data_IF_195794663524
#
_entry.id   IF_195794663524
#
_cell.length_a   1.000
_cell.length_b   1.000
_cell.length_c   1.000
_cell.angle_alpha   90.00
_cell.angle_beta   90.00
_cell.angle_gamma   90.00
#
_symmetry.space_group_name_H-M   'P 1'
#
loop_
_entity.id
_entity.type
_entity.pdbx_description
1 polymer ?
#
# COMPACT_ATOMS: atom_id res chain seq x y z
N UNK A 1 -7.13 -12.81 -23.50
CA UNK A 1 -8.00 -12.98 -23.21
C UNK A 1 -8.86 -11.25 -23.02
N UNK A 2 -10.37 -11.63 -23.32
CA UNK A 2 -11.04 -10.09 -23.26
C UNK A 2 -11.39 -9.50 -21.92
N UNK A 3 -10.48 -8.40 -21.42
CA UNK A 3 -11.02 -7.94 -19.79
C UNK A 3 -12.21 -7.12 -19.78
N UNK A 4 -12.51 -6.84 -19.12
CA UNK A 4 -13.76 -6.05 -18.88
C UNK A 4 -13.68 -4.63 -19.16
N UNK A 5 -14.39 -3.68 -19.74
CA UNK A 5 -14.34 -2.30 -19.32
C UNK A 5 -13.80 -1.53 -18.46
N UNK A 6 -13.74 -1.62 -16.98
CA UNK A 6 -13.85 -1.03 -15.80
C UNK A 6 -11.99 -1.39 -15.81
N UNK A 7 -11.64 -2.75 -16.59
CA UNK A 7 -10.48 -3.39 -16.15
C UNK A 7 -8.94 -2.56 -17.28
N UNK A 8 -9.70 -1.99 -17.90
CA UNK A 8 -8.63 -1.84 -18.97
C UNK A 8 -8.56 0.39 -18.98
N UNK A 9 -7.07 0.29 -18.51
CA UNK A 9 -6.74 2.08 -18.22
C UNK A 9 -6.46 2.71 -19.68
N UNK A 10 -6.89 3.72 -19.80
CA UNK A 10 -6.86 4.83 -20.91
C UNK A 10 -5.10 4.53 -22.00
N UNK A 11 -4.59 4.28 -20.90
CA UNK A 11 -3.36 4.39 -21.32
C UNK A 11 -2.62 3.10 -21.42
N UNK A 12 -3.45 1.52 -21.57
CA UNK A 12 -2.58 0.14 -21.61
C UNK A 12 -3.55 -0.09 -22.75
N UNK A 13 -3.23 -1.43 -23.46
CA UNK A 13 -3.45 -1.82 -24.44
C UNK A 13 -4.58 -1.43 -25.31
N UNK A 14 -5.02 -1.50 -26.57
CA UNK A 14 -6.05 -1.20 -27.29
C UNK A 14 -7.25 -1.85 -26.83
N UNK A 15 -8.37 -1.09 -26.78
CA UNK A 15 -9.48 -1.90 -26.20
C UNK A 15 -10.00 -1.98 -27.43
N UNK A 16 -10.90 -3.07 -27.27
CA UNK A 16 -11.29 -3.95 -28.58
C UNK A 16 -11.77 -3.37 -29.46
N UNK A 17 -11.45 -3.47 -31.10
CA UNK A 17 -12.05 -2.77 -32.47
C UNK A 17 -13.66 -2.80 -32.14
N UNK A 18 -14.52 -1.74 -31.96
CA UNK A 18 -15.91 -1.34 -31.61
C UNK A 18 -16.72 -1.60 -32.76
N UNK A 19 -16.19 -2.30 -33.94
CA UNK A 19 -16.69 -1.99 -35.29
C UNK A 19 -17.69 -3.27 -35.78
N UNK A 20 -16.99 -4.16 -34.72
CA UNK A 20 -17.41 -5.34 -34.62
C UNK A 20 -18.90 -5.95 -34.12
N UNK A 21 -19.07 -4.90 -33.00
CA UNK A 21 -20.57 -4.89 -32.68
C UNK A 21 -21.61 -4.23 -33.05
N UNK A 22 -22.64 -5.38 -33.83
CA UNK A 22 -23.56 -4.52 -35.24
C UNK A 22 -25.03 -4.83 -33.98
N UNK A 23 -25.36 -5.58 -32.77
CA UNK A 23 -26.27 -5.62 -32.36
C UNK A 23 -26.86 -4.53 -31.29
N UNK A 24 -28.32 -4.40 -31.21
CA UNK A 24 -28.69 -3.57 -29.65
C UNK A 24 -28.11 -3.56 -28.68
N UNK A 25 -28.30 -2.23 -28.14
CA UNK A 25 -27.79 -2.05 -26.63
C UNK A 25 -28.65 -3.32 -25.63
N UNK A 26 -29.75 -3.81 -25.94
CA UNK A 26 -30.64 -4.25 -25.51
C UNK A 26 -30.12 -5.85 -25.50
N UNK A 27 -30.10 -6.69 -26.60
CA UNK A 27 -29.47 -7.49 -27.32
C UNK A 27 -28.37 -7.78 -26.76
N UNK A 28 -27.46 -6.58 -26.11
CA UNK A 28 -26.31 -7.08 -25.56
C UNK A 28 -26.24 -7.04 -24.19
N UNK A 29 -26.81 -6.09 -23.44
CA UNK A 29 -27.86 -6.67 -22.17
C UNK A 29 -28.13 -7.70 -21.57
N UNK A 30 -29.06 -8.31 -22.48
CA UNK A 30 -29.56 -9.33 -22.58
C UNK A 30 -28.32 -11.00 -22.71
N UNK A 31 -27.50 -10.58 -23.86
CA UNK A 31 -26.77 -11.70 -23.40
C UNK A 31 -25.80 -11.54 -21.99
N UNK A 32 -25.29 -9.85 -22.01
CA UNK A 32 -24.78 -10.13 -20.49
C UNK A 32 -25.23 -10.69 -19.42
N UNK A 33 -26.63 -10.78 -19.08
CA UNK A 33 -27.41 -11.59 -18.04
C UNK A 33 -27.96 -12.98 -18.36
N UNK A 34 -27.45 -13.15 -19.35
CA UNK A 34 -27.25 -15.06 -19.68
C UNK A 34 -26.24 -15.28 -19.44
N UNK A 35 -24.96 -14.68 -20.01
CA UNK A 35 -23.42 -14.95 -19.36
C UNK A 35 -23.48 -15.40 -17.98
N UNK A 36 -23.58 -13.84 -17.21
CA UNK A 36 -23.81 -14.10 -15.48
C UNK A 36 -24.23 -15.25 -14.76
N UNK A 37 -25.69 -15.27 -15.32
CA UNK A 37 -26.88 -16.74 -15.28
C UNK A 37 -25.72 -17.91 -15.66
N UNK A 38 -25.08 -18.15 -16.16
CA UNK A 38 -24.22 -19.36 -16.78
C UNK A 38 -22.83 -19.20 -16.02
N UNK A 39 -22.23 -18.54 -15.00
CA UNK A 39 -20.56 -18.29 -15.04
C UNK A 39 -20.00 -17.75 -16.08
N UNK A 40 -20.53 -17.25 -17.21
CA UNK A 40 -19.51 -17.25 -18.58
C UNK A 40 -19.27 -15.52 -18.84
N UNK A 41 -17.74 -15.89 -17.74
CA UNK A 41 -16.69 -14.51 -17.92
C UNK A 41 -16.87 -13.53 -19.12
N UNK A 42 -16.12 -14.54 -19.51
CA UNK A 42 -15.50 -14.22 -20.96
C UNK A 42 -16.84 -13.56 -21.90
N UNK A 43 -18.21 -14.48 -22.08
CA UNK A 43 -19.22 -13.84 -22.69
C UNK A 43 -20.04 -12.82 -22.15
N UNK A 44 -19.56 -12.33 -21.02
CA UNK A 44 -20.01 -10.93 -20.31
C UNK A 44 -19.33 -10.35 -20.04
N UNK A 45 -17.82 -10.10 -20.44
CA UNK A 45 -16.76 -8.95 -20.85
C UNK A 45 -16.96 -8.60 -22.54
N UNK A 46 -17.34 -9.40 -23.68
CA UNK A 46 -17.84 -9.25 -24.47
C UNK A 46 -19.23 -8.67 -24.96
N UNK A 47 -19.72 -9.00 -24.05
CA UNK A 47 -21.46 -8.36 -23.68
C UNK A 47 -21.66 -6.71 -23.92
N UNK A 48 -20.47 -6.77 -22.60
CA UNK A 48 -20.11 -4.78 -21.49
C UNK A 48 -19.28 -4.02 -23.19
N UNK A 49 -18.29 -4.69 -23.77
CA UNK A 49 -18.50 -4.00 -24.86
C UNK A 49 -18.82 -3.76 -25.82
N UNK A 50 -19.71 -4.42 -25.96
CA UNK A 50 -20.62 -4.54 -27.38
C UNK A 50 -21.73 -3.12 -26.46
N UNK A 51 -22.13 -3.10 -25.07
CA UNK A 51 -23.10 -2.14 -24.77
C UNK A 51 -22.07 -0.82 -24.85
N UNK A 52 -20.37 -0.83 -24.76
CA UNK A 52 -19.41 0.40 -25.05
C UNK A 52 -20.19 0.78 -26.42
N UNK A 53 -20.02 -0.02 -26.90
CA UNK A 53 -19.88 0.30 -28.80
C UNK A 53 -21.44 1.06 -28.77
N UNK A 54 -22.37 0.54 -28.19
CA UNK A 54 -23.72 1.23 -28.70
C UNK A 54 -23.90 2.74 -27.69
N UNK A 55 -22.63 3.09 -27.02
CA UNK A 55 -22.62 4.36 -26.80
C UNK A 55 -24.21 4.96 -26.08
N UNK A 56 -24.70 5.75 -26.19
CA UNK A 56 -25.40 6.47 -25.46
C UNK A 56 -27.09 5.45 -25.31
N UNK A 57 -26.65 4.60 -26.19
CA UNK A 57 -28.43 3.33 -26.24
C UNK A 57 -27.80 2.66 -25.22
N UNK A 58 -27.23 2.29 -24.75
CA UNK A 58 -26.12 1.39 -23.24
C UNK A 58 -26.89 2.32 -21.60
N UNK A 59 -27.25 3.65 -21.89
CA UNK A 59 -27.73 4.30 -20.74
C UNK A 59 -28.91 3.85 -19.69
N UNK A 60 -29.81 3.19 -20.28
CA UNK A 60 -30.81 2.84 -19.78
C UNK A 60 -30.83 1.43 -19.32
N UNK A 61 -29.54 1.00 -19.72
CA UNK A 61 -29.03 -0.34 -18.74
C UNK A 61 -28.18 -0.25 -17.72
N UNK A 62 -26.99 1.17 -17.81
CA UNK A 62 -26.02 1.29 -17.12
C UNK A 62 -26.84 1.90 -15.43
N UNK A 63 -27.96 2.75 -15.69
CA UNK A 63 -29.29 3.11 -14.86
C UNK A 63 -30.02 2.10 -13.95
N UNK A 64 -30.11 1.02 -14.80
CA UNK A 64 -31.04 -0.29 -14.00
C UNK A 64 -29.91 -1.06 -13.17
N UNK A 65 -28.82 -1.07 -13.80
CA UNK A 65 -27.35 -1.78 -13.20
C UNK A 65 -26.58 -1.10 -12.25
N UNK A 66 -26.77 0.09 -12.21
CA UNK A 66 -26.08 0.89 -10.97
C UNK A 66 -27.21 1.21 -9.84
N UNK A 67 -28.16 1.33 -10.09
CA UNK A 67 -29.43 0.57 -8.82
C UNK A 67 -29.51 -0.70 -8.86
N UNK A 68 -29.25 -1.17 -9.00
CA UNK A 68 -29.66 -3.20 -8.65
C UNK A 68 -28.64 -3.18 -7.07
N UNK A 69 -28.41 -2.47 -6.80
CA UNK A 69 -27.21 -3.01 -5.34
C UNK A 69 -26.69 -3.98 -5.23
N UNK A 70 -25.96 -4.51 -6.53
CA UNK A 70 -25.45 -5.82 -6.90
C UNK A 70 -23.80 -5.43 -6.95
N UNK A 71 -23.03 -5.52 -6.31
CA UNK A 71 -21.98 -4.80 -6.77
C UNK A 71 -20.82 -4.85 -8.39
N UNK A 72 -20.92 -6.23 -8.88
CA UNK A 72 -20.63 -6.41 -10.16
C UNK A 72 -21.37 -6.23 -10.47
N UNK A 73 -22.62 -6.04 -10.74
CA UNK A 73 -23.31 -5.50 -11.75
C UNK A 73 -23.41 -3.70 -11.94
N UNK A 74 -22.95 -3.08 -10.94
CA UNK A 74 -22.42 -1.54 -10.47
C UNK A 74 -20.80 -1.68 -11.01
N UNK A 75 -20.51 -2.05 -10.66
CA UNK A 75 -18.47 -2.32 -11.43
C UNK A 75 -18.91 -2.01 -12.79
N UNK A 76 -19.64 -2.96 -13.42
CA UNK A 76 -20.00 -3.65 -14.62
C UNK A 76 -20.51 -2.23 -15.67
N UNK A 77 -21.48 -1.77 -15.08
CA UNK A 77 -21.75 -0.37 -15.32
C UNK A 77 -21.27 0.95 -15.36
N UNK A 78 -20.70 1.02 -14.33
CA UNK A 78 -19.88 2.00 -14.22
C UNK A 78 -18.44 2.06 -15.16
N UNK A 79 -17.98 0.44 -15.71
CA UNK A 79 -17.09 0.53 -16.10
C UNK A 79 -17.43 1.01 -17.69
N UNK A 80 -19.17 0.73 -18.57
CA UNK A 80 -19.41 0.85 -19.51
C UNK A 80 -19.32 2.39 -19.09
N UNK A 81 -20.17 3.07 -18.29
CA UNK A 81 -20.13 4.90 -18.04
C UNK A 81 -18.94 5.28 -18.17
N UNK A 82 -17.64 4.63 -17.69
CA UNK A 82 -16.28 5.38 -17.73
C UNK A 82 -15.72 5.34 -19.63
N UNK A 83 -16.22 4.45 -20.40
CA UNK A 83 -15.98 4.43 -22.20
C UNK A 83 -16.87 5.56 -22.54
N UNK A 84 -17.98 5.62 -22.56
CA UNK A 84 -19.16 5.92 -23.28
C UNK A 84 -19.17 7.61 -23.02
N UNK A 85 -18.59 8.08 -21.36
CA UNK A 85 -19.06 9.28 -20.70
C UNK A 85 -20.06 9.21 -20.17
N UNK A 86 -20.50 9.32 -18.74
CA UNK A 86 -21.50 9.54 -18.23
C UNK A 86 -22.33 10.50 -18.15
N UNK A 87 -23.66 10.10 -18.66
CA UNK A 87 -24.66 11.28 -18.88
C UNK A 87 -24.74 12.30 -17.46
N UNK A 88 -24.91 13.43 -17.87
CA UNK A 88 -24.93 14.38 -16.86
C UNK A 88 -26.42 13.82 -15.63
N UNK A 89 -27.28 13.05 -16.00
CA UNK A 89 -28.48 12.69 -14.96
C UNK A 89 -27.83 11.39 -14.77
N UNK A 90 -26.48 10.85 -14.66
CA UNK A 90 -26.20 9.38 -13.50
C UNK A 90 -25.13 10.08 -12.92
N UNK A 91 -24.78 11.33 -13.08
CA UNK A 91 -23.43 11.49 -12.05
C UNK A 91 -23.81 11.61 -10.79
N UNK A 92 -25.06 12.37 -10.16
CA UNK A 92 -25.86 12.26 -9.03
C UNK A 92 -25.53 10.75 -8.66
N UNK A 93 -26.09 9.76 -9.53
CA UNK A 93 -26.27 8.24 -8.90
C UNK A 93 -24.75 7.76 -8.42
N UNK A 94 -24.01 8.23 -9.82
CA UNK A 94 -22.41 7.39 -9.33
C UNK A 94 -21.95 8.45 -8.45
N UNK A 95 -21.70 9.31 -7.77
CA UNK A 95 -21.93 10.27 -6.33
C UNK A 95 -22.28 9.52 -5.14
N UNK A 96 -23.64 9.57 -5.31
CA UNK A 96 -23.84 8.29 -4.21
C UNK A 96 -23.50 7.25 -3.89
N UNK A 97 -23.60 6.33 -4.98
CA UNK A 97 -23.11 4.99 -4.91
C UNK A 97 -21.63 4.93 -4.36
N UNK A 98 -20.64 6.01 -4.65
CA UNK A 98 -19.50 6.63 -4.13
C UNK A 98 -19.35 6.55 -2.37
N UNK A 99 -20.63 7.33 -2.22
CA UNK A 99 -20.59 7.61 -0.69
C UNK A 99 -21.27 6.76 0.09
N UNK A 100 -22.27 5.95 -0.38
CA UNK A 100 -22.81 4.80 -0.17
C UNK A 100 -22.65 3.21 0.21
N UNK A 101 -21.74 3.02 -0.82
CA UNK A 101 -21.07 2.09 -1.33
C UNK A 101 -19.92 1.45 -0.07
N UNK A 102 -20.01 -0.07 0.35
CA UNK A 102 -18.82 0.04 1.14
C UNK A 102 -17.30 -0.14 0.13
N UNK A 103 -16.16 -0.35 0.82
CA UNK A 103 -15.28 -0.76 -0.13
C UNK A 103 -14.74 -1.98 -0.59
N UNK A 104 -15.39 -1.79 -2.19
CA UNK A 104 -15.98 -2.58 -2.72
C UNK A 104 -15.67 -2.18 -4.79
N UNK A 105 -15.67 -3.34 -5.36
CA UNK A 105 -14.80 -3.37 -7.04
C UNK A 105 -16.14 -2.24 -7.68
N UNK A 106 -17.27 -2.61 -7.40
CA UNK A 106 -18.50 -1.51 -7.57
C UNK A 106 -18.25 -0.23 -7.57
N UNK A 107 -18.17 0.25 -5.98
CA UNK A 107 -17.70 1.89 -5.57
C UNK A 107 -16.15 2.42 -6.55
N UNK A 108 -15.21 1.50 -6.47
CA UNK A 108 -14.32 1.66 -7.48
C UNK A 108 -14.43 2.39 -8.51
N UNK A 109 -15.10 1.30 -9.46
CA UNK A 109 -15.48 1.63 -10.49
C UNK A 109 -16.57 2.90 -10.43
N UNK A 110 -17.49 2.95 -10.07
CA UNK A 110 -18.48 4.50 -10.06
C UNK A 110 -17.65 5.49 -9.62
N UNK A 111 -16.30 5.30 -9.03
CA UNK A 111 -15.41 6.63 -8.54
C UNK A 111 -14.67 6.78 -9.78
N UNK A 112 -13.90 5.76 -10.52
CA UNK A 112 -13.17 6.05 -11.68
C UNK A 112 -14.30 6.72 -13.07
N UNK A 113 -15.81 6.22 -12.91
CA UNK A 113 -16.75 6.95 -14.01
C UNK A 113 -16.94 8.46 -13.76
N UNK A 114 -16.77 8.63 -12.93
CA UNK A 114 -16.94 10.15 -12.62
C UNK A 114 -16.20 11.28 -13.34
N UNK A 115 -16.93 12.60 -14.12
CA UNK A 115 -15.92 13.31 -14.44
C UNK A 115 -14.93 13.84 -13.67
N UNK A 116 -14.01 14.22 -14.42
CA UNK A 116 -12.35 15.05 -13.22
C UNK A 116 -13.06 15.74 -12.67
N UNK A 117 -13.28 16.73 -13.08
CA UNK A 117 -13.47 17.66 -12.07
C UNK A 117 -14.69 17.38 -10.51
N UNK A 118 -15.45 16.18 -10.72
CA UNK A 118 -15.96 15.74 -9.43
C UNK A 118 -15.33 14.75 -8.71
N UNK A 119 -14.69 14.03 -9.50
CA UNK A 119 -12.88 13.42 -8.97
C UNK A 119 -12.47 14.32 -7.94
N UNK A 120 -11.83 15.45 -8.66
CA UNK A 120 -11.08 16.47 -8.36
C UNK A 120 -12.04 16.92 -6.64
N UNK A 121 -12.76 17.06 -6.68
CA UNK A 121 -13.77 17.41 -5.49
C UNK A 121 -13.64 16.58 -4.22
N UNK A 122 -14.19 15.04 -4.78
CA UNK A 122 -13.83 14.27 -3.77
C UNK A 122 -12.44 13.74 -3.59
N UNK A 123 -11.53 13.79 -4.05
CA UNK A 123 -10.36 13.47 -3.89
C UNK A 123 -9.55 15.17 -2.53
N UNK A 124 -10.12 15.96 -2.76
CA UNK A 124 -9.83 17.02 -1.99
C UNK A 124 -10.52 16.95 -0.79
N UNK A 125 -11.56 16.14 -0.73
CA UNK A 125 -12.33 15.58 0.91
C UNK A 125 -11.24 14.71 1.46
N UNK A 126 -11.05 13.67 0.98
CA UNK A 126 -10.18 12.81 1.17
C UNK A 126 -8.61 13.38 1.67
N UNK A 127 -8.14 14.02 0.71
CA UNK A 127 -6.62 14.98 1.27
C UNK A 127 -6.85 15.94 2.47
N UNK A 128 -7.79 16.51 2.50
CA UNK A 128 -8.23 17.43 3.98
C UNK A 128 -8.58 16.49 5.11
N UNK A 129 -9.12 14.93 4.49
CA UNK A 129 -8.93 14.45 5.47
C UNK A 129 -7.81 13.08 6.03
N UNK A 130 -6.61 13.80 5.07
CA UNK A 130 -5.62 13.10 5.49
C UNK A 130 -5.17 12.84 7.43
N UNK A 131 -4.65 11.31 7.42
CA UNK A 131 -4.36 11.72 8.94
C UNK A 131 -3.23 12.99 8.79
N UNK A 132 -3.72 13.50 10.03
CA UNK A 132 -2.58 14.76 11.12
C UNK A 132 -1.31 14.06 11.04
N UNK A 133 -0.71 13.87 10.21
CA UNK A 133 1.10 13.77 10.11
C UNK A 133 1.91 14.69 10.55
N UNK A 134 1.54 15.90 11.60
CA UNK A 134 2.32 16.68 12.05
C UNK A 134 3.90 16.32 11.75
N UNK A 135 4.85 17.01 10.97
CA UNK A 135 6.28 16.99 10.34
C UNK A 135 6.70 16.74 12.03
N UNK A 136 6.54 16.68 13.20
CA UNK A 136 7.21 17.70 13.93
C UNK A 136 8.15 16.54 15.32
N UNK A 137 7.84 15.16 15.00
CA UNK A 137 7.72 14.39 16.40
C UNK A 137 8.29 13.16 15.90
N UNK A 138 9.04 12.41 15.09
CA UNK A 138 9.28 11.53 14.19
C UNK A 138 10.41 11.55 14.45
N UNK A 139 11.32 10.92 16.01
CA UNK A 139 12.29 10.85 16.54
C UNK A 139 13.51 10.66 15.44
N UNK A 140 13.52 10.29 14.68
CA UNK A 140 14.95 10.31 13.49
C UNK A 140 14.48 10.47 12.04
N UNK A 141 13.37 11.57 11.80
CA UNK A 141 12.87 11.14 10.45
C UNK A 141 12.50 10.02 10.05
N UNK A 142 12.81 9.19 10.16
CA UNK A 142 12.73 7.88 9.64
C UNK A 142 10.94 7.06 9.26
N UNK A 143 10.57 7.32 8.04
CA UNK A 143 9.65 6.66 7.32
C UNK A 143 9.23 5.44 7.96
N UNK A 144 10.21 4.46 8.30
CA UNK A 144 10.20 2.86 8.38
C UNK A 144 10.93 2.67 9.35
N UNK A 145 10.42 2.02 10.61
CA UNK A 145 10.86 1.59 11.59
C UNK A 145 10.65 -0.10 11.71
N UNK A 146 11.56 -0.82 11.70
CA UNK A 146 11.67 -2.42 11.90
C UNK A 146 11.94 -2.30 14.05
N UNK A 147 11.08 -3.43 14.23
CA UNK A 147 11.45 -4.35 15.90
C UNK A 147 11.73 -5.28 15.92
N UNK A 148 12.51 -6.01 15.87
CA UNK A 148 12.43 -7.53 16.45
C UNK A 148 12.52 -7.72 17.60
N UNK A 149 11.94 -8.54 18.13
CA UNK A 149 11.10 -8.99 19.60
C UNK A 149 12.65 -9.97 20.21
N UNK A 150 13.78 -9.51 20.24
CA UNK A 150 14.97 -10.37 20.55
C UNK A 150 15.99 -9.28 21.00
N UNK A 151 17.06 -9.28 21.73
CA UNK A 151 17.73 -8.09 22.84
C UNK A 151 18.84 -8.14 21.46
N UNK A 152 19.40 -6.71 21.17
CA UNK A 152 20.31 -6.55 20.37
C UNK A 152 21.24 -7.95 19.47
N UNK A 153 22.30 -8.17 20.91
CA UNK A 153 23.37 -8.85 20.73
C UNK A 153 23.05 -10.09 20.32
N UNK A 154 21.81 -10.57 20.65
CA UNK A 154 21.18 -11.93 19.60
C UNK A 154 20.79 -11.52 18.08
N UNK A 155 20.02 -10.47 17.78
CA UNK A 155 19.82 -9.67 16.61
C UNK A 155 20.89 -9.57 15.66
N UNK A 156 22.08 -8.75 16.09
CA UNK A 156 23.60 -8.84 16.03
C UNK A 156 23.65 -9.91 15.51
N UNK A 157 24.23 -11.00 16.45
CA UNK A 157 24.84 -12.37 16.42
C UNK A 157 24.06 -12.81 15.14
N UNK A 158 22.60 -13.34 14.99
CA UNK A 158 22.38 -13.97 13.50
C UNK A 158 22.06 -12.83 12.25
N UNK A 159 22.28 -11.79 12.34
CA UNK A 159 22.68 -10.64 11.35
C UNK A 159 24.11 -10.81 10.70
N UNK A 160 24.69 -11.10 11.59
CA UNK A 160 26.66 -11.80 11.34
C UNK A 160 26.76 -12.90 10.75
N UNK A 161 26.24 -14.03 11.16
CA UNK A 161 25.90 -15.75 10.84
C UNK A 161 25.34 -15.83 8.95
N UNK A 162 24.28 -14.72 8.31
CA UNK A 162 23.71 -14.44 7.40
C UNK A 162 24.97 -14.83 6.48
N UNK A 163 24.65 -15.49 5.51
CA UNK A 163 25.90 -15.39 4.56
C UNK A 163 25.19 -14.60 3.22
N UNK A 164 25.91 -12.90 3.75
CA UNK A 164 25.79 -12.22 2.85
C UNK A 164 26.43 -12.10 1.81
N UNK A 165 26.36 -11.39 1.28
CA UNK A 165 27.36 -10.73 -0.46
C UNK A 165 28.65 -10.44 0.02
N UNK A 166 29.78 -11.16 0.94
CA UNK A 166 30.48 -11.12 2.31
C UNK A 166 31.66 -9.96 1.14
N UNK A 167 31.72 -9.56 -0.47
CA UNK A 167 32.55 -9.18 -1.06
C UNK A 167 32.33 -8.00 -0.31
N UNK A 168 30.77 -7.32 -0.14
CA UNK A 168 30.69 -5.80 0.05
C UNK A 168 30.08 -5.34 1.19
N UNK A 169 30.01 -5.61 1.95
CA UNK A 169 29.68 -5.01 3.37
C UNK A 169 30.63 -4.77 4.30
N UNK A 170 31.05 -3.06 4.59
CA UNK A 170 31.63 -2.92 5.40
C UNK A 170 31.52 -4.06 6.60
N UNK A 171 32.59 -3.45 7.72
CA UNK A 171 32.76 -4.09 9.23
C UNK A 171 31.59 -3.41 9.73
N UNK A 172 30.54 -3.83 11.07
CA UNK A 172 29.59 -3.63 11.77
C UNK A 172 30.69 -2.50 12.73
N UNK A 173 29.74 -1.24 12.89
CA UNK A 173 30.55 -0.28 13.96
C UNK A 173 29.47 -0.38 15.18
N UNK A 174 30.44 -0.20 16.33
CA UNK A 174 29.07 -0.58 17.56
C UNK A 174 29.50 1.23 17.89
N UNK A 175 27.76 1.66 18.54
CA UNK A 175 28.10 2.49 18.88
C UNK A 175 27.10 2.49 20.16
N UNK A 176 27.49 4.12 21.62
CA UNK A 176 26.72 3.80 22.70
C UNK A 176 26.24 5.34 23.06
N UNK A 177 25.30 5.92 22.93
CA UNK A 177 24.43 7.16 22.24
C UNK A 177 23.04 7.30 22.45
N UNK A 178 22.38 8.01 23.27
CA UNK A 178 20.98 8.23 23.15
C UNK A 178 20.72 8.33 21.34
N UNK A 179 19.57 7.93 20.95
CA UNK A 179 19.17 7.68 19.78
C UNK A 179 18.94 8.95 18.83
N UNK A 180 18.70 10.14 19.11
CA UNK A 180 18.57 11.18 18.46
C UNK A 180 20.50 11.98 18.37
N UNK A 181 21.42 11.54 18.96
CA UNK A 181 22.62 11.47 18.79
C UNK A 181 23.30 10.81 17.40
N UNK A 182 22.75 9.59 17.44
CA UNK A 182 22.82 8.39 16.00
C UNK A 182 22.49 8.60 15.46
N UNK A 183 21.28 9.79 14.66
CA UNK A 183 20.53 9.81 13.41
C UNK A 183 21.38 10.22 12.26
N UNK A 184 22.72 11.23 12.43
CA UNK A 184 23.34 11.52 11.65
C UNK A 184 24.25 10.32 11.14
N UNK A 185 24.62 9.31 11.96
CA UNK A 185 25.01 8.24 11.32
C UNK A 185 24.01 7.25 9.79
N UNK A 186 23.10 7.60 10.34
CA UNK A 186 21.86 7.44 8.69
C UNK A 186 22.47 7.97 7.58
N UNK A 187 22.49 9.37 7.74
CA UNK A 187 22.60 10.44 6.89
C UNK A 187 23.56 9.65 5.69
N UNK A 188 22.11 9.99 4.55
CA UNK A 188 22.76 9.06 3.04
C UNK A 188 23.45 10.39 2.26
N UNK A 189 24.75 10.05 1.62
CA UNK A 189 25.30 11.06 1.15
C UNK A 189 25.34 10.96 -0.70
N UNK A 190 24.85 11.63 -1.44
CA UNK A 190 24.86 12.23 -2.81
C UNK A 190 25.89 12.05 -3.14
N UNK A 191 27.38 11.67 -2.98
CA UNK A 191 28.68 11.29 -3.30
C UNK A 191 28.70 9.56 -3.03
N UNK A 192 27.68 9.03 -2.43
CA UNK A 192 28.35 7.50 -2.00
C UNK A 192 26.66 6.50 -2.08
N UNK A 193 25.81 6.92 -2.87
CA UNK A 193 24.70 6.54 -3.36
C UNK A 193 24.17 4.47 -3.15
N UNK A 194 25.77 4.02 -3.12
CA UNK A 194 25.66 2.62 -3.15
C UNK A 194 25.94 2.01 -1.90
N UNK A 195 25.97 3.11 -0.54
CA UNK A 195 26.25 3.10 0.56
C UNK A 195 24.49 2.93 1.59
N UNK A 196 24.38 1.81 1.84
CA UNK A 196 22.97 1.93 2.65
C UNK A 196 23.36 2.02 4.18
N UNK A 197 23.14 2.86 4.70
CA UNK A 197 23.57 2.84 6.18
C UNK A 197 22.33 2.24 6.95
N UNK A 198 22.19 1.21 8.19
CA UNK A 198 20.71 1.04 9.04
C UNK A 198 21.50 0.63 10.03
N UNK A 199 20.82 1.35 11.27
CA UNK A 199 21.36 1.16 12.69
C UNK A 199 20.22 0.13 13.43
N UNK A 200 21.00 -0.51 14.15
CA UNK A 200 20.64 -1.68 14.67
C UNK A 200 20.61 -0.81 16.58
N UNK A 201 18.98 -0.75 17.26
CA UNK A 201 19.16 -0.17 18.82
C UNK A 201 18.45 -0.84 19.96
N UNK A 202 19.29 -1.25 20.88
CA UNK A 202 18.28 -1.69 21.89
C UNK A 202 17.17 -0.62 21.89
N UNK A 203 16.00 -1.82 22.39
CA UNK A 203 14.77 -0.68 22.43
C UNK A 203 14.26 -1.79 23.80
N UNK A 204 13.97 -1.35 24.93
CA UNK A 204 12.97 -1.61 25.64
C UNK A 204 13.92 -2.79 26.47
N UNK A 205 13.47 -3.45 26.97
CA UNK A 205 13.64 -4.95 28.05
C UNK A 205 14.17 -6.05 26.53
N UNK A 206 12.98 -6.24 25.61
CA UNK A 206 12.92 -7.18 24.75
C UNK A 206 12.90 -6.60 23.41
N UNK A 207 12.99 -5.75 22.59
CA UNK A 207 13.44 -5.38 21.36
C UNK A 207 14.40 -4.64 20.71
N UNK A 208 14.76 -4.93 19.42
CA UNK A 208 15.74 -4.11 18.84
C UNK A 208 15.01 -3.70 17.73
N UNK A 209 15.39 -1.96 18.02
CA UNK A 209 14.91 -1.23 16.59
C UNK A 209 15.81 -1.57 15.66
N UNK A 210 15.29 -1.44 14.02
CA UNK A 210 16.23 -1.05 13.00
C UNK A 210 15.59 -0.16 12.06
N UNK A 211 16.92 1.10 12.06
CA UNK A 211 16.49 2.00 11.27
C UNK A 211 17.10 1.93 9.91
N UNK A 212 16.42 2.56 9.24
CA UNK A 212 16.63 3.10 8.00
C UNK A 212 16.08 4.22 7.12
N UNK A 213 16.86 5.23 5.98
CA UNK A 213 16.41 6.49 5.63
C UNK A 213 16.43 5.98 4.15
N UNK A 214 17.03 4.93 3.70
CA UNK A 214 16.96 4.65 2.17
C UNK A 214 16.62 3.02 1.68
N UNK A 215 16.24 2.23 2.66
CA UNK A 215 15.85 1.41 2.05
C UNK A 215 14.23 0.26 3.30
N UNK A 216 13.14 -0.50 2.53
CA UNK A 216 12.68 -1.48 2.95
C UNK A 216 13.89 -2.43 3.03
N UNK A 217 14.37 -2.78 4.47
CA UNK A 217 14.85 -3.50 4.82
C UNK A 217 14.09 -5.12 5.01
N UNK A 218 13.30 -5.53 4.33
CA UNK A 218 12.41 -6.50 4.07
C UNK A 218 13.12 -7.73 4.63
N UNK A 219 14.39 -7.74 4.53
CA UNK A 219 15.54 -8.90 5.31
C UNK A 219 14.87 -9.31 6.66
N UNK A 220 14.68 -8.13 7.17
CA UNK A 220 14.51 -8.01 8.82
C UNK A 220 13.36 -9.25 8.81
N UNK A 221 12.19 -9.09 8.17
CA UNK A 221 11.28 -10.11 8.18
C UNK A 221 11.50 -11.39 8.63
N UNK A 222 12.99 -11.84 7.66
CA UNK A 222 13.09 -13.28 8.13
C UNK A 222 13.57 -13.84 9.53
N UNK A 223 14.17 -12.74 10.37
CA UNK A 223 14.47 -12.81 12.07
C UNK A 223 13.13 -13.72 12.45
N UNK A 224 12.12 -13.49 11.87
CA UNK A 224 10.68 -13.76 12.41
C UNK A 224 10.55 -15.42 12.77
N UNK A 225 11.54 -16.18 11.65
CA UNK A 225 11.81 -17.81 11.31
C UNK A 225 12.83 -18.45 11.71
N UNK A 226 14.18 -17.27 11.70
CA UNK A 226 15.17 -17.62 12.16
C UNK A 226 15.34 -18.13 13.54
N UNK A 227 14.79 -16.79 14.57
CA UNK A 227 15.03 -16.52 15.66
C UNK A 227 14.08 -16.72 16.45
N UNK A 228 12.68 -17.58 15.77
CA UNK A 228 11.11 -17.41 16.22
C UNK A 228 10.93 -16.94 17.21
N UNK A 229 10.77 -15.55 16.65
CA UNK A 229 10.12 -14.10 17.30
C UNK A 229 9.07 -13.38 16.58
N UNK A 230 8.43 -12.62 17.09
CA UNK A 230 7.74 -11.71 16.16
C UNK A 230 8.74 -10.11 15.73
N UNK A 231 8.36 -9.75 14.32
CA UNK A 231 8.97 -8.91 13.93
C UNK A 231 7.53 -8.16 13.70
N UNK A 232 7.54 -6.39 13.81
CA UNK A 232 6.63 -5.87 13.37
C UNK A 232 7.69 -4.82 12.42
N UNK A 233 7.44 -4.28 11.37
CA UNK A 233 7.47 -3.29 10.64
C UNK A 233 6.49 -1.91 11.04
N UNK A 234 6.59 -0.89 10.87
CA UNK A 234 5.97 0.14 11.03
C UNK A 234 6.31 1.56 10.13
N UNK A 235 5.41 1.76 9.42
CA UNK A 235 6.05 3.10 8.56
C UNK A 235 4.72 4.34 8.95
N UNK A 236 5.51 5.76 8.45
CA UNK A 236 4.62 7.01 8.72
C UNK A 236 5.31 7.72 8.06
N UNK A 237 4.46 8.28 6.94
CA UNK A 237 5.33 9.38 6.13
C UNK A 237 3.92 10.33 5.79
N UNK A 238 4.58 11.79 6.21
CA UNK A 238 3.79 13.09 5.61
C UNK A 238 3.84 13.35 4.57
N UNK A 239 5.23 12.95 3.64
CA UNK A 239 5.72 13.32 2.38
C UNK A 239 5.32 12.61 1.46
N UNK A 240 5.82 13.18 0.21
CA UNK A 240 5.53 12.99 -1.11
C UNK A 240 6.76 11.92 -1.21
N UNK A 241 6.33 11.04 -2.03
CA UNK A 241 5.54 10.72 -3.34
C UNK A 241 4.06 10.46 -2.72
N UNK A 242 4.06 9.52 -1.80
CA UNK A 242 3.31 8.77 -1.31
C UNK A 242 2.96 9.07 0.89
N UNK A 243 2.09 9.68 1.11
CA UNK A 243 1.70 9.99 2.34
C UNK A 243 1.33 8.51 2.66
N UNK A 244 1.22 8.45 4.26
CA UNK A 244 0.55 7.08 4.34
C UNK A 244 0.88 6.36 6.04
N UNK A 245 0.23 5.68 6.39
CA UNK A 245 0.68 4.64 7.97
C UNK A 245 0.15 3.29 7.59
N UNK A 246 1.23 2.65 8.39
CA UNK A 246 0.76 1.38 7.94
C UNK A 246 1.50 0.57 9.20
N UNK A 247 1.69 -0.84 9.81
CA UNK A 247 1.62 -1.66 10.30
C UNK A 247 1.82 -2.85 10.13
N UNK A 248 2.89 -3.95 9.89
CA UNK A 248 3.06 -5.35 9.30
C UNK A 248 3.63 -5.95 10.75
N UNK A 249 2.84 -6.64 11.33
CA UNK A 249 2.99 -7.37 12.59
C UNK A 249 3.13 -9.48 11.91
N UNK A 250 4.49 -9.93 11.73
CA UNK A 250 5.03 -11.04 11.20
C UNK A 250 4.93 -11.88 12.97
N UNK A 251 4.72 -12.85 12.75
CA UNK A 251 4.19 -13.69 14.09
C UNK A 251 5.49 -15.12 14.32
N UNK A 252 6.35 -15.61 15.10
CA UNK A 252 7.27 -16.51 14.77
C UNK A 252 7.30 -17.81 13.82
N UNK A 253 8.00 -17.91 13.56
CA UNK A 253 7.97 -18.90 12.85
C UNK A 253 7.63 -18.22 11.03
N UNK A 254 7.51 -17.04 10.78
CA UNK A 254 7.03 -16.17 9.58
C UNK A 254 5.80 -17.11 8.84
N UNK A 255 4.73 -17.78 9.60
CA UNK A 255 3.76 -18.29 9.22
C UNK A 255 1.91 -17.67 9.68
N UNK A 256 2.29 -16.41 10.23
CA UNK A 256 1.49 -15.34 10.00
C UNK A 256 1.65 -14.15 10.46
N UNK A 257 1.25 -13.15 9.58
CA UNK A 257 1.06 -11.55 9.57
C UNK A 257 -0.25 -10.73 9.62
N UNK A 258 0.14 -9.98 10.43
CA UNK A 258 -1.28 -9.13 9.79
C UNK A 258 -0.28 -7.33 9.05
N UNK A 259 -1.33 -7.15 8.35
CA UNK A 259 -0.95 -5.73 7.94
C UNK A 259 -2.25 -5.12 7.63
N UNK A 260 -1.75 -3.89 7.78
CA UNK A 260 -2.70 -2.59 8.42
C UNK A 260 -2.32 -1.52 7.63
N UNK A 261 -2.21 -0.95 6.61
CA UNK A 261 -1.53 0.14 5.64
C UNK A 261 -3.11 1.20 5.11
N UNK A 262 -2.50 2.02 5.33
CA UNK A 262 -3.39 3.20 4.45
C UNK A 262 -2.38 4.15 3.84
N UNK A 263 -2.23 4.33 2.74
CA UNK A 263 -1.70 5.31 1.75
C UNK A 263 -2.34 6.33 0.72
N UNK A 264 -1.24 6.74 0.01
CA UNK A 264 -2.24 7.56 -1.31
C UNK A 264 -0.67 7.01 -2.10
N UNK A 265 -1.50 6.70 -3.48
CA UNK A 265 -0.59 6.79 -4.55
C UNK A 265 -1.28 7.38 -5.76
N UNK A 266 -0.54 7.44 -6.87
CA UNK A 266 -0.95 8.32 -8.58
C UNK A 266 -2.27 7.93 -8.24
N UNK A 267 -3.25 6.84 -8.34
CA UNK A 267 -4.44 6.55 -7.83
C UNK A 267 -5.31 7.12 -7.09
N UNK A 268 -4.77 7.40 -5.80
CA UNK A 268 -5.42 8.23 -5.03
C UNK A 268 -5.46 7.78 -3.26
N UNK A 269 -5.92 7.58 -2.77
CA UNK A 269 -6.14 6.91 -1.08
C UNK A 269 -6.41 5.45 -1.06
N UNK A 270 -5.35 4.51 -1.08
CA UNK A 270 -5.79 3.01 -0.99
C UNK A 270 -5.82 2.83 0.60
N UNK A 271 -6.38 2.03 0.87
CA UNK A 271 -6.25 0.44 2.17
C UNK A 271 -6.10 -0.69 1.85
N UNK A 272 -5.26 -1.59 2.83
CA UNK A 272 -4.53 -2.80 2.74
C UNK A 272 -5.16 -3.40 3.99
N UNK A 273 -5.70 -4.61 4.22
CA UNK A 273 -6.32 -5.18 5.26
C UNK A 273 -5.38 -6.34 5.03
N UNK A 274 -5.10 -7.33 5.49
CA UNK A 274 -4.28 -8.63 5.62
C UNK A 274 -4.31 -9.55 6.94
N UNK A 275 -4.68 -10.80 7.12
CA UNK A 275 -4.45 -11.20 7.84
C UNK A 275 -5.44 -11.34 9.26
N UNK A 276 -5.20 -12.02 10.45
CA UNK A 276 -5.91 -12.26 11.53
C UNK A 276 -5.73 -11.12 12.24
N UNK A 277 -6.86 -10.35 12.68
CA UNK A 277 -7.17 -9.18 13.62
C UNK A 277 -6.60 -9.59 15.25
N UNK A 278 -5.82 -8.78 15.19
CA UNK A 278 -5.17 -9.10 16.94
C UNK A 278 -6.31 -8.16 18.06
N UNK A 279 -6.26 -8.41 19.27
CA UNK A 279 -7.46 -8.08 20.06
C UNK A 279 -7.15 -6.30 20.61
N UNK A 280 -6.07 -5.76 19.91
CA UNK A 280 -5.98 -4.60 20.97
C UNK A 280 -6.53 -3.87 19.27
N UNK A 281 -6.95 -3.95 18.29
CA UNK A 281 -7.14 -3.40 16.90
C UNK A 281 -8.96 -2.71 17.36
N UNK A 282 -8.93 -1.93 16.92
CA UNK A 282 -10.34 -1.19 16.75
C UNK A 282 -11.17 -1.25 15.08
N UNK A 283 -11.48 -2.73 14.74
CA UNK A 283 -11.89 -2.87 13.50
C UNK A 283 -13.03 -2.34 12.87
N UNK A 284 -13.95 -1.80 14.23
CA UNK A 284 -15.16 -0.18 13.48
C UNK A 284 -14.01 0.86 12.63
N UNK A 285 -12.92 1.37 13.41
CA UNK A 285 -12.61 2.20 11.99
C UNK A 285 -12.13 1.73 10.80
N UNK A 286 -12.11 0.60 10.67
CA UNK A 286 -11.58 0.18 9.24
C UNK A 286 -12.83 0.18 8.17
N UNK A 287 -14.22 0.28 9.02
CA UNK A 287 -15.41 0.68 8.28
C UNK A 287 -15.38 2.24 8.07
N UNK A 288 -15.03 3.07 8.08
CA UNK A 288 -14.56 4.49 7.82
C UNK A 288 -15.01 4.78 5.81
N UNK A 289 -15.75 5.69 6.06
CA UNK A 289 -16.11 6.23 4.67
C UNK A 289 -15.02 6.57 3.73
N UNK A 290 -13.97 7.68 4.46
CA UNK A 290 -12.86 7.55 3.50
C UNK A 290 -11.33 6.81 4.14
N UNK A 291 -11.22 6.50 3.07
CA UNK A 291 -9.94 5.56 3.26
C UNK A 291 -8.86 5.89 3.88
N UNK A 292 -8.41 7.15 4.11
CA UNK A 292 -7.84 7.85 4.47
C UNK A 292 -7.93 8.10 6.15
N UNK A 293 -8.83 7.95 6.58
CA UNK A 293 -9.39 7.81 8.16
C UNK A 293 -9.09 6.22 8.79
N UNK A 294 -9.13 5.77 7.81
CA UNK A 294 -9.38 3.87 8.62
C UNK A 294 -8.24 3.62 9.56
N UNK A 295 -6.80 4.33 9.10
CA UNK A 295 -5.97 4.28 10.04
C UNK A 295 -4.77 5.07 10.28
N UNK A 296 -4.78 6.06 11.66
CA UNK A 296 -4.29 6.99 11.76
C UNK A 296 -2.86 6.65 12.21
N UNK A 297 -1.94 7.77 12.74
CA UNK A 297 -0.68 8.15 13.64
C UNK A 297 -0.92 7.41 15.07
N UNK A 298 -1.90 7.94 15.44
CA UNK A 298 -2.57 7.79 16.77
C UNK A 298 -2.64 6.06 17.04
N UNK A 299 -3.54 5.29 16.08
CA UNK A 299 -3.65 4.14 16.20
C UNK A 299 -2.64 3.09 15.72
N UNK A 300 -1.56 3.29 15.23
CA UNK A 300 -0.45 2.86 15.02
C UNK A 300 0.36 2.81 16.18
N UNK A 301 0.57 3.95 17.15
CA UNK A 301 1.08 3.93 18.26
C UNK A 301 0.22 3.14 19.22
N UNK A 302 -0.95 3.44 20.29
CA UNK A 302 -1.87 2.45 20.41
C UNK A 302 -1.37 1.01 19.98
N UNK A 303 -1.09 0.44 18.85
CA UNK A 303 -1.42 -0.79 18.86
C UNK A 303 0.44 -1.11 18.92
N UNK A 304 1.26 -0.30 18.91
CA UNK A 304 2.35 -0.76 18.62
C UNK A 304 3.13 -0.55 20.53
N UNK A 305 2.18 0.71 21.34
CA UNK A 305 2.11 0.40 22.64
C UNK A 305 1.34 -0.97 23.43
N UNK A 306 0.89 -1.36 22.96
CA UNK A 306 -0.54 -2.85 22.79
C UNK A 306 0.85 -3.65 23.39
N UNK A 307 1.70 -3.80 22.28
CA UNK A 307 3.11 -4.83 21.94
C UNK A 307 4.12 -4.54 22.96
N UNK A 308 3.59 -3.43 23.53
CA UNK A 308 4.99 -2.81 24.59
C UNK A 308 6.07 -1.99 23.66
N UNK A 309 5.87 -1.36 22.91
CA UNK A 309 6.71 -0.62 21.56
C UNK A 309 6.47 1.03 21.99
N UNK A 310 6.83 1.75 22.72
CA UNK A 310 6.90 3.04 22.85
C UNK A 310 7.35 3.57 21.53
N UNK A 311 6.92 3.75 20.68
CA UNK A 311 7.86 4.50 19.39
C UNK A 311 8.27 5.69 19.52
N UNK A 312 7.13 6.75 20.08
CA UNK A 312 7.71 7.59 20.11
C UNK A 312 8.15 8.40 21.38
N UNK A 313 8.71 7.66 22.47
CA UNK A 313 9.19 8.09 23.04
C UNK A 313 11.00 8.00 23.49
N UNK A 314 11.84 8.83 23.23
CA UNK A 314 12.85 8.83 22.87
C UNK A 314 13.80 7.58 23.96
N UNK A 315 13.67 7.66 25.15
CA UNK A 315 13.64 6.81 26.62
C UNK A 315 13.36 5.22 26.23
N UNK A 316 12.33 5.08 25.35
CA UNK A 316 12.25 3.86 24.60
C UNK A 316 13.48 3.17 24.24
N UNK A 317 14.32 3.76 23.86
CA UNK A 317 15.91 3.40 22.72
C UNK A 317 16.60 3.32 23.99
N UNK A 318 17.77 1.93 24.08
CA UNK A 318 18.81 2.37 24.54
C UNK A 318 19.67 3.05 23.92
N UNK A 319 21.10 3.14 24.69
CA UNK A 319 21.87 4.20 24.38
C UNK A 319 22.96 2.85 23.34
N UNK A 320 22.81 1.40 23.23
CA UNK A 320 23.59 0.49 22.69
C UNK A 320 22.80 0.76 21.07
N UNK A 321 24.05 0.35 20.13
CA UNK A 321 23.83 0.53 18.73
C UNK A 321 24.61 -0.01 18.04
N UNK A 322 24.34 -0.69 16.88
CA UNK A 322 25.08 -1.21 16.34
C UNK A 322 24.66 -0.47 14.52
N UNK A 323 25.92 0.19 14.04
CA UNK A 323 25.80 0.55 12.33
C UNK A 323 26.10 -0.60 12.00
N UNK A 324 25.58 -0.86 10.50
CA UNK A 324 26.05 -1.68 9.32
C UNK A 324 25.78 -0.65 8.65
N UNK A 325 26.52 -0.95 6.74
CA UNK A 325 26.86 -0.45 5.46
C UNK A 325 26.57 -1.22 5.06
N UNK A 326 25.30 -1.64 4.53
CA UNK A 326 25.40 -2.71 2.72
C UNK A 326 25.84 -1.79 1.77
N UNK A 327 26.47 -2.73 1.22
CA UNK A 327 27.17 -2.08 -0.04
C UNK A 327 26.07 -2.88 -1.41
N UNK A 328 25.90 -2.01 -2.38
CA UNK A 328 25.00 -2.53 -3.62
C UNK A 328 25.54 -3.20 -4.46
N UNK A 329 25.12 -3.95 -4.73
CA UNK A 329 26.55 -4.59 -5.96
C UNK A 329 26.69 -3.91 -7.53
N UNK A 330 26.11 -2.73 -7.27
CA UNK A 330 25.76 -1.70 -8.60
C UNK A 330 27.20 -0.92 -8.22
N UNK A 331 28.50 -1.09 -7.40
CA UNK A 331 29.78 -0.56 -7.03
C UNK A 331 30.48 -0.67 -7.97
N UNK A 332 30.60 0.85 -8.78
CA UNK A 332 31.10 0.68 -9.95
C UNK A 332 32.65 -0.27 -10.01
N UNK A 333 32.55 -1.76 -10.40
CA UNK A 333 33.87 -2.63 -10.79
C UNK A 333 34.75 -1.62 -10.67
N UNK A 334 35.92 -1.37 -9.84
CA UNK A 334 37.20 -0.69 -10.63
C UNK A 334 37.48 -1.45 -11.58
N UNK A 335 37.39 -1.23 -12.92
CA UNK A 335 37.87 -2.03 -14.41
C UNK A 335 39.30 -2.27 -13.90
N UNK A 336 39.74 -2.90 -13.25
CA UNK A 336 41.05 -3.18 -13.69
C UNK A 336 41.74 -2.43 -14.76
N UNK A 337 42.39 -1.54 -14.62
CA UNK A 337 42.97 -0.69 -15.83
C UNK A 337 44.32 -2.03 -16.19
N UNK A 338 43.82 -2.78 -16.71
CA UNK A 338 44.83 -3.70 -17.10
C UNK A 338 45.61 -2.72 -18.19
N UNK A 339 46.95 -1.75 -17.62
CA UNK A 339 48.06 -1.07 -18.16
C UNK A 339 48.57 -2.44 -18.22
N UNK A 340 48.86 -2.66 -20.45
CA UNK A 340 49.96 -3.16 -20.88
C UNK A 340 50.96 -2.39 -20.96
#
# INVERSE_FOLDING_TARGET
MLRRPQDVHASDDQPPRLAGYRKSAEEYAARYERALARGKDAAACDALWGLVARGTESVGWCEGALRSGDDLRISDAAGVCLWIGPPSTLIETLRSLVETLPDSEGRDSAAAALPAEVRAEMTREEDDAAPDIAPGDNLLECTIVWYVEAPLERVVADHEQRPARQDASEPATRHSAPLIELGPLLEWSAETPWRRPYLMVSAGDRWTAVFSRTADHSWVDSFSRRLDTRVLRTSCSSEDPYPGVAFWLTLPGGKEWRSIQVGKDDSGWFWHLRGSEQAFEEPERYQERLKAKRFDVQMLDRYCLALRIDRNNPDFYGPDAVLFVDGSPDRPRRRRRWWR
#
